data_IF_637757193817
#
_entry.id   IF_637757193817
#
_cell.length_a   1.000
_cell.length_b   1.000
_cell.length_c   1.000
_cell.angle_alpha   90.00
_cell.angle_beta   90.00
_cell.angle_gamma   90.00
#
_symmetry.space_group_name_H-M   'P 1'
#
loop_
_entity.id
_entity.type
_entity.pdbx_description
1 polymer ?
#
# COMPACT_ATOMS: atom_id res chain seq x y z
N UNK A 1 24.45 -2.40 4.31
CA UNK A 1 23.46 -1.24 4.87
C UNK A 1 21.92 -0.83 3.89
N UNK A 2 21.01 -0.73 4.08
CA UNK A 2 20.10 -0.42 3.20
C UNK A 2 20.04 0.86 2.46
N UNK A 3 20.33 1.21 1.42
CA UNK A 3 20.69 2.66 0.77
C UNK A 3 19.26 3.26 0.97
N UNK A 4 19.06 4.80 1.32
CA UNK A 4 17.94 5.61 1.01
C UNK A 4 17.46 5.17 0.20
N UNK A 5 17.88 5.27 -0.90
CA UNK A 5 16.78 4.99 -2.81
C UNK A 5 15.84 3.45 -2.48
N UNK A 6 16.86 2.52 -1.90
CA UNK A 6 15.94 1.72 -1.58
C UNK A 6 14.83 1.00 -0.52
N UNK A 7 15.19 2.16 0.47
CA UNK A 7 14.25 2.41 1.38
C UNK A 7 13.15 2.75 1.26
N UNK A 8 12.96 4.03 0.13
CA UNK A 8 12.50 5.27 -0.18
C UNK A 8 11.49 4.43 -1.86
N UNK A 9 11.98 3.37 -2.19
CA UNK A 9 11.11 2.38 -2.94
C UNK A 9 9.76 1.66 -2.98
N UNK A 10 9.72 2.16 -1.21
CA UNK A 10 8.55 1.49 -0.33
C UNK A 10 8.13 3.04 0.13
N UNK A 11 6.76 3.73 -0.69
CA UNK A 11 6.40 5.28 0.13
C UNK A 11 5.49 5.77 -0.44
N UNK A 12 4.42 6.41 0.02
CA UNK A 12 3.21 7.05 -0.69
C UNK A 12 4.24 8.65 -1.70
N UNK A 13 3.54 8.93 -2.47
CA UNK A 13 3.87 9.40 -3.34
C UNK A 13 2.71 10.43 -4.71
N UNK A 14 2.74 11.86 -4.40
CA UNK A 14 1.95 12.17 -5.23
C UNK A 14 1.63 12.12 -6.82
N UNK A 15 0.57 12.15 -7.54
CA UNK A 15 0.90 11.62 -8.61
C UNK A 15 0.68 12.91 -9.38
N UNK A 16 0.35 12.52 -10.92
CA UNK A 16 -0.19 14.01 -11.81
C UNK A 16 -1.19 14.03 -11.78
N UNK A 17 -2.43 13.09 -11.11
CA UNK A 17 -3.77 13.25 -10.74
C UNK A 17 -3.84 14.33 -9.86
N UNK A 18 -4.90 14.91 -10.24
CA UNK A 18 -4.87 15.91 -8.87
C UNK A 18 -5.34 15.46 -7.77
N UNK A 19 -5.25 15.63 -5.93
CA UNK A 19 -5.62 14.98 -5.06
C UNK A 19 -5.26 13.83 -4.96
N UNK A 20 -4.67 12.77 -5.85
CA UNK A 20 -4.73 11.19 -5.97
C UNK A 20 -3.08 10.94 -5.37
N UNK A 21 -2.96 10.28 -4.57
CA UNK A 21 -1.65 9.28 -4.10
C UNK A 21 -1.27 8.02 -4.58
N UNK A 22 -0.10 7.69 -4.90
CA UNK A 22 0.25 6.11 -4.98
C UNK A 22 1.12 5.50 -4.22
N UNK A 23 0.81 4.65 -3.92
CA UNK A 23 1.95 3.55 -3.29
C UNK A 23 2.79 2.70 -3.70
N UNK A 24 4.02 3.17 -3.83
CA UNK A 24 5.11 2.00 -4.79
C UNK A 24 5.20 1.32 -3.15
N UNK A 25 5.31 0.08 -3.49
CA UNK A 25 6.00 -0.61 -2.56
C UNK A 25 7.06 -1.84 -3.66
N UNK A 26 8.03 -1.13 -3.19
CA UNK A 26 9.52 -2.30 -4.52
C UNK A 26 10.77 -1.86 -2.98
N UNK A 27 10.85 -1.99 -1.61
CA UNK A 27 11.84 -1.90 -1.31
C UNK A 27 12.60 -3.13 -1.32
N UNK A 28 11.86 -4.21 -1.67
CA UNK A 28 12.32 -5.69 -1.53
C UNK A 28 13.77 -6.25 -2.31
N UNK A 29 13.37 -5.28 -3.82
CA UNK A 29 14.11 -5.57 -4.83
C UNK A 29 13.78 -3.81 -5.95
N UNK A 30 14.39 -3.24 -5.58
CA UNK A 30 14.14 -2.00 -5.88
C UNK A 30 14.75 -1.30 -6.90
N UNK A 31 15.99 -2.08 -7.35
CA UNK A 31 16.67 -1.86 -8.76
C UNK A 31 15.40 -1.75 -10.03
N UNK A 32 14.90 -2.67 -10.12
CA UNK A 32 13.72 -3.36 -11.08
C UNK A 32 12.67 -2.41 -11.11
N UNK A 33 12.23 -2.43 -10.04
CA UNK A 33 11.35 -1.14 -9.98
C UNK A 33 11.30 0.78 -10.65
N UNK A 34 12.60 0.92 -10.21
CA UNK A 34 13.44 2.15 -10.72
C UNK A 34 13.36 2.27 -11.87
N UNK A 35 14.04 0.85 -12.23
CA UNK A 35 14.51 1.18 -13.77
C UNK A 35 13.48 0.89 -14.56
N UNK A 36 12.53 0.06 -14.39
CA UNK A 36 11.24 0.25 -15.21
C UNK A 36 10.24 1.54 -15.71
N UNK A 37 10.90 2.42 -14.20
CA UNK A 37 10.37 3.78 -14.15
C UNK A 37 11.43 4.68 -14.66
N UNK A 38 12.12 4.26 -15.26
CA UNK A 38 13.26 5.16 -16.37
C UNK A 38 14.00 6.28 -14.77
N UNK A 39 14.12 5.71 -13.62
CA UNK A 39 15.23 6.24 -12.50
C UNK A 39 16.41 5.61 -12.00
N UNK A 40 17.43 5.66 -11.65
CA UNK A 40 18.71 5.34 -11.28
C UNK A 40 18.39 4.75 -10.35
N UNK A 41 18.79 3.66 -9.92
CA UNK A 41 18.51 2.76 -8.46
C UNK A 41 20.37 3.07 -7.92
N UNK A 42 21.10 3.78 -8.41
CA UNK A 42 22.49 4.46 -7.47
C UNK A 42 22.41 5.59 -7.64
N UNK A 43 21.01 6.31 -7.57
CA UNK A 43 21.19 7.53 -7.17
C UNK A 43 21.52 7.76 -6.24
N UNK A 44 22.88 8.70 -6.25
CA UNK A 44 23.67 8.91 -4.77
C UNK A 44 22.92 10.05 -3.81
N UNK A 45 21.98 9.62 -3.51
CA UNK A 45 20.99 10.22 -2.29
C UNK A 45 21.45 10.14 -0.92
N UNK A 46 21.71 11.19 -0.52
CA UNK A 46 22.88 11.02 0.97
C UNK A 46 21.39 10.63 2.48
N UNK A 47 20.48 11.29 1.97
CA UNK A 47 19.49 11.08 2.98
C UNK A 47 18.07 10.42 2.73
N UNK A 48 17.54 10.18 2.95
CA UNK A 48 16.04 9.36 2.77
C UNK A 48 15.09 10.51 2.21
N UNK A 49 15.67 11.59 2.40
CA UNK A 49 14.39 12.79 2.27
C UNK A 49 14.95 13.22 1.04
N UNK A 50 16.58 13.23 -0.03
CA UNK A 50 17.05 13.37 -1.08
C UNK A 50 16.35 12.03 -2.18
N UNK A 51 16.11 11.15 -1.09
CA UNK A 51 15.88 10.11 -2.39
C UNK A 51 14.46 9.66 -2.27
N UNK A 52 13.46 10.40 -1.60
CA UNK A 52 12.22 10.61 -1.39
C UNK A 52 11.96 11.99 -2.42
N UNK A 53 12.24 13.18 -2.84
CA UNK A 53 12.42 13.59 -3.16
C UNK A 53 12.94 13.58 -5.30
N UNK A 54 13.96 12.59 -5.09
CA UNK A 54 14.04 12.34 -6.52
C UNK A 54 12.96 11.16 -6.83
N UNK A 55 12.62 9.96 -6.30
CA UNK A 55 11.27 9.51 -6.44
C UNK A 55 10.32 9.95 -6.75
N UNK A 56 9.70 10.81 -6.01
CA UNK A 56 8.61 11.97 -6.00
C UNK A 56 8.50 12.60 -7.27
N UNK A 57 9.62 13.19 -7.61
CA UNK A 57 9.87 14.04 -8.99
C UNK A 57 9.61 13.21 -10.52
N UNK A 58 10.07 12.19 -10.24
CA UNK A 58 9.65 10.66 -10.73
C UNK A 58 8.20 10.41 -11.38
N UNK A 59 7.77 10.05 -9.85
CA UNK A 59 6.56 9.17 -9.92
C UNK A 59 5.49 10.35 -10.21
N UNK A 60 5.50 11.60 -9.93
CA UNK A 60 4.20 13.09 -9.73
C UNK A 60 4.86 13.48 -11.35
N UNK A 61 5.35 12.86 -12.42
CA UNK A 61 4.79 12.71 -13.93
C UNK A 61 4.03 11.87 -14.39
N UNK A 62 3.49 10.81 -13.53
CA UNK A 62 2.68 9.91 -14.13
C UNK A 62 1.26 10.20 -13.51
N UNK A 63 -0.06 9.80 -14.11
CA UNK A 63 -1.31 9.65 -13.38
C UNK A 63 -1.16 8.44 -12.79
N UNK A 64 -2.32 8.47 -11.53
CA UNK A 64 -2.52 7.39 -11.13
C UNK A 64 -2.89 5.77 -11.63
N UNK A 65 -3.49 5.89 -12.62
CA UNK A 65 -3.99 4.82 -13.86
C UNK A 65 -2.64 4.32 -14.64
N UNK A 66 -2.34 5.13 -15.08
CA UNK A 66 -0.68 5.19 -15.47
C UNK A 66 0.35 3.83 -14.41
N UNK A 67 0.43 4.69 -13.12
CA UNK A 67 1.39 3.99 -12.36
C UNK A 67 0.63 2.41 -12.11
N UNK A 68 -0.74 2.55 -12.23
CA UNK A 68 -1.36 1.08 -11.87
C UNK A 68 -1.20 0.34 -13.13
N UNK A 69 -1.42 0.61 -14.33
CA UNK A 69 -1.13 -0.31 -15.60
C UNK A 69 0.70 -0.34 -15.95
N UNK A 70 0.95 0.23 -15.41
CA UNK A 70 2.97 0.08 -14.99
C UNK A 70 3.13 -1.25 -14.12
N UNK A 71 2.74 -1.30 -13.43
CA UNK A 71 2.55 -2.02 -12.13
C UNK A 71 2.04 -3.65 -12.74
N UNK A 72 0.71 -3.63 -12.95
CA UNK A 72 0.50 -4.96 -13.87
C UNK A 72 0.68 -5.32 -15.02
N UNK A 73 1.64 -4.70 -15.51
CA UNK A 73 2.43 -5.18 -16.98
C UNK A 73 3.75 -5.47 -16.22
N UNK A 74 4.65 -4.67 -15.37
CA UNK A 74 5.49 -5.28 -15.07
C UNK A 74 5.70 -6.62 -13.71
N UNK A 75 4.45 -6.70 -13.34
CA UNK A 75 4.43 -8.01 -12.28
C UNK A 75 4.60 -6.81 -10.92
N UNK A 76 4.74 -5.18 -10.76
CA UNK A 76 5.50 -5.02 -9.61
C UNK A 76 4.62 -5.14 -8.77
N UNK A 77 4.26 -4.34 -7.64
CA UNK A 77 3.46 -4.02 -6.22
C UNK A 77 3.14 -2.77 -5.93
N UNK A 78 1.89 -2.55 -5.82
CA UNK A 78 1.95 -0.87 -5.71
C UNK A 78 0.60 -0.33 -6.09
N UNK A 79 -0.11 0.48 -5.13
CA UNK A 79 -1.91 0.89 -5.45
C UNK A 79 -2.00 2.35 -5.24
N UNK A 80 -2.86 2.60 -5.63
CA UNK A 80 -3.53 3.48 -6.35
C UNK A 80 -4.06 4.03 -4.31
N UNK A 81 -3.81 5.02 -3.51
CA UNK A 81 -4.37 5.58 -2.22
C UNK A 81 -5.96 6.26 -2.38
N UNK A 82 -6.59 5.46 -1.88
CA UNK A 82 -8.06 5.85 -2.61
C UNK A 82 -8.59 6.15 -1.28
N UNK A 83 -9.30 7.17 -1.27
CA UNK A 83 -10.42 7.99 -0.25
C UNK A 83 -11.60 6.47 -0.28
N UNK A 84 -12.39 6.55 0.92
CA UNK A 84 -13.10 5.70 1.82
C UNK A 84 -14.31 5.45 0.49
N UNK A 85 -14.65 6.57 -0.14
CA UNK A 85 -15.50 6.32 -1.02
C UNK A 85 -15.01 5.95 -2.19
N UNK A 86 -13.83 6.41 -2.77
CA UNK A 86 -12.93 6.18 -4.36
C UNK A 86 -13.08 4.11 -3.96
N UNK A 87 -12.48 3.81 -3.11
CA UNK A 87 -12.34 2.25 -2.43
C UNK A 87 -13.65 1.79 -2.43
N UNK A 88 -14.76 1.96 -2.25
CA UNK A 88 -16.05 1.52 -2.42
C UNK A 88 -16.64 1.15 -3.56
N UNK A 89 -16.22 2.14 -4.48
CA UNK A 89 -16.41 2.50 -6.08
C UNK A 89 -15.67 1.53 -6.88
N UNK A 90 -15.00 1.00 -6.32
CA UNK A 90 -14.08 -0.40 -7.59
C UNK A 90 -14.73 -1.58 -7.50
N UNK A 91 -14.15 -2.00 -8.62
CA UNK A 91 -14.84 -3.49 -8.81
C UNK A 91 -14.69 -4.13 -7.67
N UNK A 92 -13.26 -4.22 -6.81
CA UNK A 92 -12.68 -4.78 -5.52
C UNK A 92 -13.60 -4.75 -4.57
N UNK A 93 -13.82 -3.19 -4.29
CA UNK A 93 -14.82 -2.53 -3.23
C UNK A 93 -16.22 -3.18 -3.23
N UNK A 94 -16.79 -2.85 -4.03
CA UNK A 94 -17.95 -3.97 -4.56
C UNK A 94 -18.36 -5.01 -4.56
N UNK A 95 -17.21 -6.12 -4.72
CA UNK A 95 -17.23 -7.38 -4.81
C UNK A 95 -17.49 -7.53 -3.44
N UNK A 96 -16.23 -7.45 -2.38
CA UNK A 96 -15.86 -7.57 -1.09
C UNK A 96 -17.13 -6.84 -0.16
N UNK A 97 -17.52 -6.09 -0.61
CA UNK A 97 -19.11 -5.65 0.01
C UNK A 97 -20.59 -6.66 0.02
N UNK A 98 -20.18 -7.89 -1.33
CA UNK A 98 -21.00 -8.94 -0.96
C UNK A 98 -20.60 -10.10 -0.24
N UNK A 99 -19.74 -9.86 0.24
CA UNK A 99 -19.20 -10.68 1.58
C UNK A 99 -18.94 -10.37 2.72
N UNK A 100 -18.99 -11.15 4.33
CA UNK A 100 -19.31 -10.37 5.55
C UNK A 100 -17.90 -9.88 6.24
N UNK A 101 -17.89 -9.04 6.79
CA UNK A 101 -16.34 -8.49 7.33
C UNK A 101 -15.46 -9.63 7.47
N UNK A 102 -16.06 -10.66 8.53
CA UNK A 102 -16.07 -11.56 8.95
C UNK A 102 -16.69 -13.13 8.87
N UNK A 103 -16.23 -14.02 8.32
CA UNK A 103 -16.87 -15.18 8.05
C UNK A 103 -15.55 -15.91 9.04
N UNK A 104 -16.91 -16.35 9.94
CA UNK A 104 -16.65 -17.47 10.80
C UNK A 104 -17.57 -18.88 10.77
N UNK A 105 -16.86 -20.29 11.14
CA UNK A 105 -17.09 -21.17 11.42
C UNK A 105 -16.96 -21.72 12.93
N UNK A 106 -18.19 -21.84 13.43
CA UNK A 106 -17.79 -22.41 14.98
C UNK A 106 -17.07 -24.29 14.11
N UNK A 107 -15.76 -24.11 14.92
CA UNK A 107 -14.98 -24.99 15.27
C UNK A 107 -15.34 -26.31 16.55
N UNK A 108 -15.85 -26.93 16.50
CA UNK A 108 -16.49 -28.14 17.40
C UNK A 108 -15.34 -29.04 17.82
N UNK A 109 -14.05 -29.64 17.14
CA UNK A 109 -13.22 -30.60 17.71
C UNK A 109 -12.04 -29.86 18.56
N UNK A 110 -12.33 -28.75 19.04
CA UNK A 110 -11.61 -28.25 20.40
C UNK A 110 -12.08 -28.07 21.45
N UNK A 111 -11.69 -28.58 22.56
CA UNK A 111 -12.29 -28.21 24.33
C UNK A 111 -12.53 -26.98 24.45
N UNK A 112 -13.84 -26.76 24.50
CA UNK A 112 -14.54 -25.84 24.89
C UNK A 112 -13.80 -24.83 25.99
N UNK A 113 -12.93 -23.40 25.74
CA UNK A 113 -12.61 -23.01 26.31
C UNK A 113 -13.45 -22.63 27.58
N UNK A 114 -13.40 -22.62 28.94
CA UNK A 114 -14.07 -22.16 30.66
C UNK A 114 -14.53 -21.24 30.06
N UNK A 115 -15.56 -20.87 30.51
CA UNK A 115 -16.34 -19.92 30.69
C UNK A 115 -15.57 -19.15 31.67
N UNK A 116 -15.00 -17.50 30.98
CA UNK A 116 -14.06 -16.44 31.90
C UNK A 116 -15.36 -15.24 32.05
N UNK A 117 -15.39 -15.01 33.51
CA UNK A 117 -16.33 -13.50 33.09
C UNK A 117 -15.66 -12.55 32.84
N UNK A 118 -16.27 -11.65 31.73
CA UNK A 118 -15.85 -10.76 31.14
C UNK A 118 -15.77 -9.63 32.39
N UNK A 119 -14.54 -8.89 31.98
CA UNK A 119 -14.41 -7.59 33.66
C UNK A 119 -15.50 -6.78 33.24
N UNK A 120 -16.35 -6.66 34.65
CA UNK A 120 -17.42 -5.31 34.66
C UNK A 120 -16.58 -4.03 34.15
N UNK A 121 -16.68 -3.57 32.91
CA UNK A 121 -16.60 -2.42 32.40
C UNK A 121 -16.87 -0.74 33.24
N UNK A 122 -16.71 -0.31 33.98
CA UNK A 122 -17.11 0.88 34.65
C UNK A 122 -18.01 1.08 33.74
N UNK A 123 -19.41 1.69 34.13
CA UNK A 123 -20.24 2.59 33.39
C UNK A 123 -19.91 3.63 32.73
N UNK A 124 -19.94 3.38 31.66
CA UNK A 124 -19.56 4.45 30.16
C UNK A 124 -20.18 5.84 30.69
N UNK A 125 -19.82 6.81 31.03
CA UNK A 125 -20.44 7.96 31.40
C UNK A 125 -20.38 9.09 30.19
#
# INVERSE_FOLDING_TARGET
>A
MSSPMRQRTTALYKTKTLGVWYQLHGSLNAAPVLQSMSMDPKYPAKTADEAYKYIAHHVGQWTADELEMHNVKNGFCGSICFTPQGWSETLMGKRLADHPLVGYAQQSHAIPTPAISFTPIPSDK
#
